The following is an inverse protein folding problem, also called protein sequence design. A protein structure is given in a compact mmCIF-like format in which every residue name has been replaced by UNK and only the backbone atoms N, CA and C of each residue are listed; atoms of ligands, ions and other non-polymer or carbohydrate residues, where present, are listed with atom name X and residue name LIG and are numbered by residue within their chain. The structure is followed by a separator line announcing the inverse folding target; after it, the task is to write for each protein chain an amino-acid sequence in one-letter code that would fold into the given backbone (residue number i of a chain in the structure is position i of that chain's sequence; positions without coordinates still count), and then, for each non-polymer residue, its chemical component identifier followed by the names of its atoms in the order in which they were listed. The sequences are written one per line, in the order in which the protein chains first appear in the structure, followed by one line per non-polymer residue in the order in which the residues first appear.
data_IF_608461945937
#
_entry.id   IF_608461945937
#
_cell.length_a   1.000
_cell.length_b   1.000
_cell.length_c   1.000
_cell.angle_alpha   90.00
_cell.angle_beta   90.00
_cell.angle_gamma   90.00
#
_symmetry.space_group_name_H-M   'P 1'
#
loop_
_entity.id
_entity.type
_entity.pdbx_description
1 polymer ?
#
# COMPACT_ATOMS: atom_id res chain seq x y z
N UNK A 1 -35.52 -8.26 2.49
CA UNK A 1 -34.72 -7.46 3.01
C UNK A 1 -33.25 -8.03 3.33
N UNK A 2 -33.06 -9.07 3.52
CA UNK A 2 -32.01 -9.12 4.13
C UNK A 2 -30.71 -9.72 3.04
N UNK A 3 -31.10 -10.04 2.61
CA UNK A 3 -30.64 -10.68 0.74
C UNK A 3 -29.43 -9.64 0.44
N UNK A 4 -29.69 -7.99 0.11
CA UNK A 4 -29.62 -7.96 -0.44
C UNK A 4 -28.02 -6.79 0.61
N UNK A 5 -28.27 -6.40 1.74
CA UNK A 5 -27.64 -6.31 2.80
C UNK A 5 -26.15 -7.05 2.95
N UNK A 6 -26.51 -8.81 2.90
CA UNK A 6 -25.59 -9.89 2.83
C UNK A 6 -24.68 -9.76 1.84
N UNK A 7 -25.39 -9.87 0.52
CA UNK A 7 -24.50 -9.74 -0.86
C UNK A 7 -23.48 -8.28 -0.94
N UNK A 8 -23.93 -7.39 -0.20
CA UNK A 8 -23.11 -6.11 -0.54
C UNK A 8 -22.03 -6.05 0.47
N UNK A 9 -22.25 -6.42 1.83
CA UNK A 9 -20.85 -7.06 3.23
C UNK A 9 -19.88 -8.17 2.18
N UNK A 10 -20.07 -9.06 1.77
CA UNK A 10 -19.60 -10.58 0.66
C UNK A 10 -18.46 -9.08 -0.21
N UNK A 11 -19.44 -8.51 -1.07
CA UNK A 11 -18.17 -7.66 -1.69
C UNK A 11 -17.19 -6.64 -1.29
N UNK A 12 -17.81 -5.74 -0.08
CA UNK A 12 -16.95 -5.42 0.78
C UNK A 12 -15.57 -5.87 1.38
N UNK A 13 -15.93 -6.61 1.72
CA UNK A 13 -14.76 -7.92 2.66
C UNK A 13 -14.15 -7.99 1.74
N UNK A 14 -14.45 -8.90 0.10
CA UNK A 14 -13.11 -9.09 -0.54
C UNK A 14 -12.58 -7.95 -1.29
N UNK A 15 -13.32 -6.35 -1.56
CA UNK A 15 -12.58 -5.66 -1.52
C UNK A 15 -11.39 -5.37 -0.53
N UNK A 16 -11.53 -5.29 0.62
CA UNK A 16 -10.76 -4.81 2.06
C UNK A 16 -9.43 -5.83 1.72
N UNK A 17 -9.97 -7.41 1.56
CA UNK A 17 -9.01 -7.95 1.61
C UNK A 17 -7.95 -8.10 0.26
N UNK A 18 -8.50 -7.59 -0.58
CA UNK A 18 -7.35 -7.39 -1.83
C UNK A 18 -6.43 -6.03 -1.58
N UNK A 19 -6.77 -5.35 -0.47
CA UNK A 19 -6.24 -4.08 -0.33
C UNK A 19 -4.98 -4.72 1.05
N UNK A 20 -5.70 -5.20 1.94
CA UNK A 20 -5.01 -5.83 3.01
C UNK A 20 -3.87 -6.64 2.60
N UNK A 21 -4.19 -7.63 1.51
CA UNK A 21 -3.11 -8.55 0.54
C UNK A 21 -1.98 -7.25 -0.18
N UNK A 22 -2.29 -6.06 -0.39
CA UNK A 22 -1.43 -5.33 -1.33
C UNK A 22 -0.51 -4.62 -0.21
N UNK A 23 -0.71 -4.17 1.40
CA UNK A 23 -0.53 -3.52 2.12
C UNK A 23 0.50 -4.59 2.60
N UNK A 24 0.15 -5.93 3.21
CA UNK A 24 1.20 -6.70 3.65
C UNK A 24 2.35 -7.15 2.95
N UNK A 25 1.98 -6.74 1.38
CA UNK A 25 3.14 -7.60 0.57
C UNK A 25 4.22 -6.58 0.80
N UNK A 26 3.49 -4.77 0.35
CA UNK A 26 4.69 -3.82 0.71
C UNK A 26 5.30 -3.78 2.01
N UNK A 27 4.76 -4.07 2.91
CA UNK A 27 5.62 -3.91 3.98
C UNK A 27 6.91 -5.17 3.98
N UNK A 28 6.69 -6.40 3.28
CA UNK A 28 7.69 -7.41 3.48
C UNK A 28 9.02 -6.60 2.28
N UNK A 29 8.46 -5.64 1.20
CA UNK A 29 9.03 -5.23 0.47
C UNK A 29 9.90 -4.25 0.99
N UNK A 30 9.23 -3.28 1.60
CA UNK A 30 10.12 -2.04 2.29
C UNK A 30 11.24 -2.72 2.74
N UNK A 31 10.44 -3.48 4.08
CA UNK A 31 11.93 -4.59 4.54
C UNK A 31 12.99 -5.04 4.14
N UNK A 32 12.82 -6.04 3.12
CA UNK A 32 13.48 -6.55 2.21
C UNK A 32 14.96 -5.57 1.85
N UNK A 33 14.06 -4.14 0.93
CA UNK A 33 14.98 -2.95 0.90
C UNK A 33 15.76 -2.46 1.28
N UNK A 34 15.17 -2.09 3.22
CA UNK A 34 15.76 -2.01 3.61
C UNK A 34 17.37 -2.79 4.32
N UNK A 35 17.56 -3.75 4.45
CA UNK A 35 18.48 -4.60 4.35
C UNK A 35 19.39 -5.32 3.27
N UNK A 36 18.70 -4.66 2.33
CA UNK A 36 19.71 -4.59 0.67
C UNK A 36 20.12 -3.40 0.49
N UNK A 37 20.02 -2.45 1.08
CA UNK A 37 20.31 -1.24 0.59
C UNK A 37 21.89 -1.01 1.57
N UNK A 38 22.77 -0.81 0.82
CA UNK A 38 23.79 -0.51 0.74
C UNK A 38 24.54 0.61 1.61
N UNK A 39 24.99 0.88 3.07
CA UNK A 39 25.07 2.43 3.94
C UNK A 39 25.84 3.83 3.14
N UNK A 40 26.71 2.84 2.34
CA UNK A 40 27.47 4.01 1.28
C UNK A 40 26.91 4.81 0.00
N UNK A 41 25.55 4.46 0.33
CA UNK A 41 24.63 5.21 -0.86
C UNK A 41 23.50 6.18 -0.64
N UNK A 42 23.31 5.60 0.78
CA UNK A 42 21.60 5.85 1.31
C UNK A 42 21.61 6.49 2.80
N UNK A 43 22.43 7.43 3.01
CA UNK A 43 22.20 7.88 4.30
C UNK A 43 21.00 8.71 4.89
N UNK A 44 19.81 8.94 3.52
CA UNK A 44 18.89 9.39 4.12
C UNK A 44 17.57 8.75 3.41
N UNK A 45 18.00 7.13 2.77
CA UNK A 45 16.99 6.62 2.64
C UNK A 45 16.73 5.33 2.78
N UNK A 46 17.60 4.70 3.40
CA UNK A 46 17.62 3.12 3.79
C UNK A 46 16.48 3.24 5.43
N UNK A 47 16.94 4.44 6.12
CA UNK A 47 15.88 4.12 7.18
C UNK A 47 14.40 4.34 6.80
N UNK A 48 13.97 5.51 5.67
CA UNK A 48 12.21 5.60 5.03
C UNK A 48 12.05 3.94 4.60
N UNK A 49 12.85 3.45 4.17
CA UNK A 49 12.08 1.50 4.11
C UNK A 49 11.85 1.42 5.40
N UNK A 50 11.92 1.26 6.46
CA UNK A 50 11.86 0.98 7.32
C UNK A 50 10.75 1.52 8.06
N UNK A 51 10.76 3.17 7.86
CA UNK A 51 9.81 4.06 8.39
C UNK A 51 8.04 3.66 7.45
N UNK A 52 8.27 3.65 6.16
CA UNK A 52 7.55 3.00 5.39
C UNK A 52 7.05 1.45 5.73
N UNK A 53 7.89 0.38 5.96
CA UNK A 53 7.29 -0.74 6.50
C UNK A 53 6.37 -0.46 7.63
N UNK A 54 6.85 0.48 9.04
CA UNK A 54 5.78 0.78 9.82
C UNK A 54 4.73 1.31 9.02
N UNK A 55 4.54 1.98 8.73
CA UNK A 55 3.23 2.83 8.19
C UNK A 55 2.19 1.54 7.10
N UNK A 56 3.18 1.13 6.60
CA UNK A 56 1.67 -0.26 5.83
C UNK A 56 1.28 -1.01 6.63
N UNK A 57 2.68 -1.37 7.79
CA UNK A 57 1.73 -1.98 8.72
C UNK A 57 0.47 -1.38 9.41
N UNK A 58 0.85 -0.64 9.74
CA UNK A 58 -0.36 -0.14 10.98
C UNK A 58 -1.48 0.13 9.83
N UNK A 59 -1.30 0.82 8.37
CA UNK A 59 -2.87 0.71 7.46
C UNK A 59 -3.32 -1.08 7.26
N UNK A 60 -2.17 -1.88 7.49
CA UNK A 60 -2.94 -3.41 7.48
C UNK A 60 -3.29 -4.00 8.40
N UNK A 61 -3.03 -3.05 9.54
CA UNK A 61 -3.39 -3.86 10.84
C UNK A 61 -5.49 -3.10 10.92
N UNK A 62 -5.21 -1.07 10.11
CA UNK A 62 -6.48 -0.57 10.01
C UNK A 62 -7.42 -1.73 9.72
N UNK A 63 -7.04 -2.17 8.44
CA UNK A 63 -8.12 -2.79 7.53
C UNK A 63 -8.89 -4.09 7.49
N UNK A 64 -7.59 -4.82 8.48
CA UNK A 64 -7.93 -6.23 8.97
C UNK A 64 -9.01 -5.63 10.50
N UNK A 65 -8.56 -4.69 11.27
CA UNK A 65 -9.83 -4.36 11.75
C UNK A 65 -10.79 -4.40 11.54
N UNK A 66 -10.98 -3.17 10.71
CA UNK A 66 -12.25 -2.92 9.96
C UNK A 66 -13.40 -4.00 9.21
N UNK A 67 -12.51 -4.78 8.73
CA UNK A 67 -13.21 -6.81 8.37
C UNK A 67 -13.65 -6.82 8.97
N UNK A 68 -13.23 -6.92 10.37
CA UNK A 68 -13.69 -7.96 11.35
C UNK A 68 -14.64 -7.33 12.23
N UNK A 69 -14.87 -5.84 12.48
CA UNK A 69 -16.01 -4.97 12.15
C UNK A 69 -17.03 -5.47 11.50
N UNK A 70 -17.03 -5.24 10.53
CA UNK A 70 -17.86 -5.67 9.12
C UNK A 70 -18.16 -7.20 9.67
N UNK A 71 -17.83 -8.20 10.59
CA UNK A 71 -18.26 -9.11 10.59
C UNK A 71 -17.54 -10.26 9.67
N UNK A 72 -16.56 -9.81 9.19
CA UNK A 72 -15.84 -10.93 7.92
C UNK A 72 -15.03 -11.21 8.64
N UNK A 73 -13.45 -11.90 8.07
CA UNK A 73 -12.27 -12.51 8.71
C UNK A 73 -11.25 -12.00 7.73
N UNK A 74 -9.97 -11.45 8.11
CA UNK A 74 -8.63 -11.00 7.31
C UNK A 74 -8.27 -12.24 6.87
N UNK A 75 -8.22 -12.26 5.40
CA UNK A 75 -7.50 -13.28 5.05
C UNK A 75 -6.29 -12.94 4.80
N UNK A 76 -4.88 -13.61 5.92
CA UNK A 76 -3.82 -13.81 5.46
C UNK A 76 -2.94 -14.99 5.02
N UNK A 77 -3.89 -15.65 4.45
CA UNK A 77 -2.94 -16.56 3.64
C UNK A 77 -1.67 -16.38 3.12
N UNK A 78 -0.75 -17.04 3.39
CA UNK A 78 0.44 -16.65 2.14
C UNK A 78 0.37 -17.60 1.24
N UNK A 79 0.10 -18.48 1.30
CA UNK A 79 0.02 -19.03 -0.24
C UNK A 79 -0.36 -18.81 -1.56
N UNK A 80 -1.18 -17.49 -1.44
CA UNK A 80 -2.15 -16.75 -2.46
C UNK A 80 -1.79 -15.50 -1.91
N UNK A 81 -1.04 -14.92 -1.09
CA UNK A 81 -0.82 -13.57 -0.54
C UNK A 81 -0.37 -12.47 -2.12
N UNK A 82 0.58 -12.94 -2.81
CA UNK A 82 0.88 -12.83 -3.88
C UNK A 82 0.34 -12.17 -4.83
N UNK A 83 -0.41 -13.13 -5.21
CA UNK A 83 -1.69 -13.39 -6.16
C UNK A 83 -2.54 -12.43 -6.27
N UNK A 84 -2.77 -11.84 -4.79
CA UNK A 84 -4.07 -11.23 -4.08
C UNK A 84 -3.64 -9.93 -4.44
N UNK A 85 -2.60 -9.52 -3.72
CA UNK A 85 -2.31 -8.47 -4.26
C UNK A 85 -2.17 -7.38 -5.72
N UNK A 86 -1.84 -6.28 -5.52
CA UNK A 86 -1.87 -5.55 -6.85
C UNK A 86 -0.28 -5.34 -6.91
N UNK A 87 0.17 -5.58 -5.70
CA UNK A 87 1.81 -5.22 -5.70
C UNK A 87 2.81 -6.55 -5.93
N UNK A 88 3.21 -6.26 -7.11
CA UNK A 88 4.59 -7.04 -7.38
C UNK A 88 5.68 -7.15 -6.37
N UNK A 89 6.36 -7.82 -6.52
CA UNK A 89 7.64 -7.66 -5.90
C UNK A 89 8.54 -7.79 -6.71
N UNK A 90 9.15 -6.77 -7.32
CA UNK A 90 9.67 -7.19 -8.64
C UNK A 90 11.41 -7.10 -7.80
N UNK A 91 12.77 -7.42 -8.26
CA UNK A 91 14.18 -7.37 -7.60
C UNK A 91 14.47 -6.17 -8.40
N UNK A 92 14.11 -5.06 -7.71
CA UNK A 92 15.06 -3.65 -7.33
C UNK A 92 16.59 -4.13 -7.94
N UNK A 93 17.49 -3.86 -8.53
CA UNK A 93 18.89 -3.75 -8.38
C UNK A 93 19.40 -2.90 -7.82
N UNK A 94 19.23 -1.23 -8.08
CA UNK A 94 20.09 -0.58 -7.08
C UNK A 94 18.75 0.23 -6.82
N UNK A 95 19.52 1.55 -5.92
CA UNK A 95 18.51 2.15 -4.91
C UNK A 95 17.43 2.74 -6.09
N UNK A 96 17.56 3.28 -7.30
CA UNK A 96 16.85 3.87 -8.15
C UNK A 96 15.82 3.12 -8.22
N UNK A 97 15.99 1.98 -8.52
CA UNK A 97 15.39 1.09 -9.53
C UNK A 97 14.29 0.48 -8.26
N UNK A 98 14.28 0.74 -6.97
CA UNK A 98 13.55 0.62 -5.57
C UNK A 98 12.96 1.83 -5.62
N UNK A 99 12.80 2.97 -5.47
CA UNK A 99 12.58 4.15 -5.39
C UNK A 99 11.50 4.08 -6.24
N UNK A 100 12.20 3.79 -7.74
CA UNK A 100 11.20 4.13 -9.05
C UNK A 100 9.91 2.87 -9.13
N UNK A 101 10.11 1.89 -8.19
CA UNK A 101 8.88 0.99 -8.36
C UNK A 101 8.01 1.17 -7.42
N UNK A 102 8.32 1.59 -6.04
CA UNK A 102 7.63 2.22 -5.15
C UNK A 102 7.21 3.36 -5.12
N UNK A 103 7.52 4.35 -6.09
CA UNK A 103 6.44 5.56 -7.02
C UNK A 103 5.58 4.83 -7.30
N UNK A 104 5.64 3.98 -8.33
CA UNK A 104 4.85 3.10 -9.41
C UNK A 104 3.37 2.41 -8.65
N UNK A 105 3.76 1.99 -7.69
CA UNK A 105 3.31 1.38 -6.62
C UNK A 105 2.37 2.36 -5.90
N UNK A 106 2.63 3.16 -4.90
CA UNK A 106 1.96 4.26 -4.91
C UNK A 106 1.36 5.20 -5.48
N UNK A 107 1.66 5.28 -6.58
CA UNK A 107 0.51 5.87 -7.54
C UNK A 107 -0.45 5.41 -7.82
N UNK A 108 0.11 3.74 -7.96
CA UNK A 108 -1.57 2.97 -8.68
C UNK A 108 -2.10 2.70 -7.55
N UNK A 109 -1.90 2.66 -6.18
CA UNK A 109 -2.82 2.76 -5.26
C UNK A 109 -3.48 3.89 -4.72
N UNK A 110 -3.12 5.11 -5.38
CA UNK A 110 -3.66 6.63 -5.07
C UNK A 110 -5.06 5.77 -5.88
N UNK A 111 -4.96 5.55 -7.25
CA UNK A 111 -5.70 5.49 -7.97
C UNK A 111 -6.97 4.22 -7.03
N UNK A 112 -6.39 3.27 -6.76
CA UNK A 112 -7.34 2.29 -6.26
C UNK A 112 -8.10 2.61 -4.76
N UNK A 113 -7.49 3.24 -4.21
CA UNK A 113 -7.94 4.31 -2.99
C UNK A 113 -9.21 4.94 -3.40
N UNK A 114 -8.49 6.04 -4.17
CA UNK A 114 -9.99 7.04 -4.85
C UNK A 114 -11.22 6.41 -5.50
N UNK A 115 -10.75 5.28 -6.31
CA UNK A 115 -12.33 4.57 -6.75
C UNK A 115 -13.18 3.58 -5.45
N UNK A 116 -12.15 3.54 -4.53
CA UNK A 116 -12.43 2.70 -3.59
C UNK A 116 -13.03 3.89 -2.13
N UNK A 117 -12.59 4.54 -2.17
CA UNK A 117 -13.84 5.70 -1.52
C UNK A 117 -14.52 6.31 -2.03
N UNK A 118 -15.26 6.44 -3.53
CA UNK A 118 -16.03 7.08 -3.94
C UNK A 118 -17.10 5.60 -3.97
N UNK A 119 -16.56 4.39 -4.11
CA UNK A 119 -17.59 3.60 -3.74
C UNK A 119 -18.47 3.36 -2.28
N UNK A 120 -17.70 3.42 -1.78
CA UNK A 120 -17.60 2.74 -0.03
C UNK A 120 -18.42 4.73 0.12
N UNK A 121 -18.23 5.73 0.07
CA UNK A 121 -19.40 7.02 0.00
C UNK A 121 -20.69 6.99 0.44
N UNK A 122 -21.21 5.80 -1.14
CA UNK A 122 -22.46 5.42 -0.69
C UNK A 122 -23.18 4.06 -0.34
N UNK A 123 -21.99 3.34 0.55
CA UNK A 123 -22.25 2.12 1.09
C UNK A 123 -21.95 1.48 2.36
N UNK A 124 -21.06 2.30 3.11
CA UNK A 124 -20.63 2.54 3.87
C UNK A 124 -19.45 3.66 4.32
N UNK A 125 -19.86 4.92 4.78
CA UNK A 125 -19.16 6.02 4.65
C UNK A 125 -18.16 6.14 6.62
N UNK A 126 -18.20 4.81 7.04
CA UNK A 126 -17.24 4.60 8.03
C UNK A 126 -15.85 4.13 7.42
N UNK A 127 -15.86 2.88 6.51
CA UNK A 127 -15.46 2.65 5.45
C UNK A 127 -14.60 3.74 4.67
N UNK A 128 -15.32 4.46 3.77
CA UNK A 128 -14.95 5.60 3.11
C UNK A 128 -14.05 6.90 3.85
N UNK A 129 -14.20 6.94 5.28
CA UNK A 129 -13.52 7.86 6.23
C UNK A 129 -12.12 7.55 6.11
N UNK A 130 -11.75 5.82 6.45
CA UNK A 130 -10.67 4.99 6.88
C UNK A 130 -9.69 5.16 5.49
N UNK A 131 -10.65 5.05 4.26
CA UNK A 131 -9.76 4.63 3.46
C UNK A 131 -9.55 6.53 2.39
N UNK A 132 -10.06 7.26 2.74
CA UNK A 132 -9.83 8.15 2.78
C UNK A 132 -8.49 9.05 3.38
N UNK A 133 -8.24 8.22 4.31
CA UNK A 133 -7.36 8.88 5.34
C UNK A 133 -5.78 8.42 5.13
N UNK A 134 -6.04 7.12 3.93
CA UNK A 134 -5.24 6.54 3.93
C UNK A 134 -4.55 6.77 2.56
N UNK A 135 -5.67 6.83 1.22
CA UNK A 135 -5.48 7.94 0.53
C UNK A 135 -4.33 8.94 1.34
N UNK A 136 -4.75 9.76 1.42
CA UNK A 136 -3.70 11.23 2.02
C UNK A 136 -2.36 10.52 2.17
N UNK A 137 -2.31 9.65 3.51
CA UNK A 137 -1.13 9.53 3.56
C UNK A 137 -0.09 8.30 1.94
N UNK A 138 -0.98 7.63 1.53
CA UNK A 138 -0.28 7.42 0.09
C UNK A 138 -0.40 8.92 -0.95
N UNK A 139 -0.71 9.53 -0.96
CA UNK A 139 -0.63 11.08 -1.75
C UNK A 139 1.17 11.62 -1.37
N UNK A 140 0.85 11.66 0.49
CA UNK A 140 2.41 12.42 0.85
C UNK A 140 3.57 11.20 0.44
N UNK A 141 3.47 9.99 0.69
CA UNK A 141 4.07 9.64 0.25
C UNK A 141 5.12 9.16 -0.97
N UNK A 142 3.84 9.65 -2.31
CA UNK A 142 3.97 9.73 -3.48
C UNK A 142 5.34 11.21 -3.83
N UNK A 143 4.47 12.05 -3.06
CA UNK A 143 5.55 13.80 -3.04
C UNK A 143 6.80 13.15 -2.32
N UNK A 144 7.42 12.28 -1.51
CA UNK A 144 8.66 12.09 -0.67
C UNK A 144 9.17 11.27 -1.83
N UNK A 145 8.69 10.08 -2.14
CA UNK A 145 9.41 9.25 -3.67
C UNK A 145 10.20 9.94 -4.27
N UNK A 146 9.04 11.22 -4.99
CA UNK A 146 9.23 11.94 -6.25
C UNK A 146 10.15 12.80 -6.11
N UNK A 147 10.27 12.93 -4.77
CA UNK A 147 11.68 14.17 -4.17
C UNK A 147 13.19 13.29 -4.44
N UNK A 148 12.93 12.19 -3.57
CA UNK A 148 14.02 11.26 -3.59
C UNK A 148 14.49 10.69 -4.88
N UNK A 149 13.52 10.33 -5.70
CA UNK A 149 14.31 9.99 -7.65
C UNK A 149 14.70 10.88 -8.21
N UNK A 150 14.08 12.40 -7.83
CA UNK A 150 15.08 14.11 -8.33
C UNK A 150 16.09 13.87 -8.05
N UNK A 151 16.67 13.69 -6.39
CA UNK A 151 17.82 13.29 -5.85
C UNK A 151 18.99 12.67 -6.43
N UNK A 152 18.33 11.30 -6.82
CA UNK A 152 19.17 10.24 -7.33
C UNK A 152 19.60 10.17 -8.60
N UNK A 153 18.48 11.26 -10.00
CA UNK A 153 18.76 11.23 -10.85
C UNK A 153 20.24 12.14 -11.12
N UNK A 154 21.13 11.46 -12.12
CA UNK A 154 22.33 12.37 -12.17
C UNK A 154 21.67 13.84 -13.35
N UNK A 155 22.35 14.80 -12.65
CA UNK A 155 21.92 16.23 -13.80
C UNK A 155 22.57 15.71 -15.27
N UNK A 156 21.73 16.47 -16.23
CA UNK A 156 21.81 15.51 -18.07
C UNK A 156 23.00 16.27 -17.72
N UNK A 157 24.23 15.52 -18.51
CA UNK A 157 25.41 16.44 -19.28
C UNK A 157 24.43 17.16 -20.10
N UNK A 158 25.03 18.34 -20.29
CA UNK A 158 24.57 19.34 -21.72
C UNK A 158 25.85 18.93 -22.30
#
# INVERSE_FOLDING_TARGET
MRTGYSAHRIVLEAMLNEVLATELVCVLRFRRYFFITKPSRADGVKPSFLQYAHLQQEQADRIAERIVQLGGSPHVDTSDLAARSQSRCAAGADLQDMVGEDLLFVRTAIVTYDDMVRYFETHDLTTARMLASMLAIHQHHAEELTALMIGLTPPLQA
#
